data_IF_123003415102
#
_entry.id   IF_123003415102
#
_cell.length_a   1.000
_cell.length_b   1.000
_cell.length_c   1.000
_cell.angle_alpha   90.00
_cell.angle_beta   90.00
_cell.angle_gamma   90.00
#
_symmetry.space_group_name_H-M   'P 1'
#
loop_
_entity.id
_entity.type
_entity.pdbx_description
1 polymer ?
#
# COMPACT_ATOMS: atom_id res chain seq x y z
N UNK A 1 17.19 11.29 28.94
CA UNK A 1 16.74 10.10 28.66
C UNK A 1 15.45 10.23 27.30
N UNK A 2 15.90 10.72 26.00
CA UNK A 2 14.95 10.66 25.01
C UNK A 2 13.73 9.57 25.18
N UNK A 3 12.83 9.39 25.30
CA UNK A 3 11.84 8.47 25.17
C UNK A 3 12.17 7.88 23.47
N UNK A 4 12.36 7.54 23.20
CA UNK A 4 12.63 6.80 21.95
C UNK A 4 11.26 6.71 21.64
N UNK A 5 10.61 7.36 20.59
CA UNK A 5 9.27 8.01 20.34
C UNK A 5 9.16 6.15 19.17
N UNK A 6 8.96 5.26 19.90
CA UNK A 6 8.56 3.91 19.02
C UNK A 6 7.43 4.49 18.10
N UNK A 7 7.04 4.07 17.38
CA UNK A 7 6.65 4.93 15.94
C UNK A 7 5.79 3.66 15.58
N UNK A 8 4.24 3.81 16.28
CA UNK A 8 3.47 2.65 16.28
C UNK A 8 3.48 2.00 14.87
N UNK A 9 3.81 0.87 15.14
CA UNK A 9 3.24 -0.04 13.59
C UNK A 9 1.79 0.07 13.32
N UNK A 10 1.46 0.75 12.15
CA UNK A 10 -0.10 0.54 12.11
C UNK A 10 -0.84 -0.68 11.72
N UNK A 11 -2.08 -0.69 12.56
CA UNK A 11 -2.53 -2.07 12.31
C UNK A 11 -2.73 -2.31 10.99
N UNK A 12 -3.35 -3.84 10.27
CA UNK A 12 -3.45 -4.04 9.08
C UNK A 12 -4.49 -3.87 8.71
N UNK A 13 -5.98 -3.76 9.47
CA UNK A 13 -7.21 -3.20 9.36
C UNK A 13 -6.90 -1.75 8.81
N UNK A 14 -6.23 -1.20 9.41
CA UNK A 14 -5.99 0.46 9.19
C UNK A 14 -5.47 1.40 7.74
N UNK A 15 -4.19 -0.04 7.97
CA UNK A 15 -3.93 0.25 6.69
C UNK A 15 -4.40 -0.19 5.45
N UNK A 16 -5.24 -1.61 5.30
CA UNK A 16 -5.91 -1.58 4.15
C UNK A 16 -6.98 -0.59 4.04
N UNK A 17 -8.12 -0.21 5.31
CA UNK A 17 -8.84 0.60 4.83
C UNK A 17 -8.61 2.24 4.14
N UNK A 18 -6.84 2.30 4.22
CA UNK A 18 -5.93 3.44 3.87
C UNK A 18 -5.84 3.46 2.86
N UNK A 19 -5.55 1.79 1.91
CA UNK A 19 -5.26 1.87 0.30
C UNK A 19 -6.62 1.93 -0.17
N UNK A 20 -7.58 1.42 0.43
CA UNK A 20 -9.07 1.50 -0.26
C UNK A 20 -9.28 2.65 -0.88
N UNK A 21 -9.09 3.94 1.02
CA UNK A 21 -9.37 5.36 0.49
C UNK A 21 -8.87 5.92 -0.84
N UNK A 22 -7.22 5.79 -0.58
CA UNK A 22 -6.11 6.21 -1.76
C UNK A 22 -6.47 5.92 -3.55
N UNK A 23 -7.33 4.47 -3.45
CA UNK A 23 -7.50 3.96 -4.49
C UNK A 23 -8.48 4.42 -5.01
N UNK A 24 -9.34 4.76 -4.89
CA UNK A 24 -10.72 6.14 -4.87
C UNK A 24 -10.64 7.24 -5.48
N UNK A 25 -9.35 7.63 -4.63
CA UNK A 25 -8.99 9.26 -5.04
C UNK A 25 -8.44 9.71 -6.69
N UNK A 26 -8.69 10.55 -6.65
CA UNK A 26 -8.48 10.84 -8.66
C UNK A 26 -7.12 10.82 -8.85
N UNK A 27 -6.28 10.86 -7.91
CA UNK A 27 -4.82 10.98 -8.27
C UNK A 27 -4.50 9.02 -8.50
N UNK A 28 -4.82 8.41 -7.58
CA UNK A 28 -4.52 7.03 -8.09
C UNK A 28 -5.74 6.67 -8.92
N UNK A 29 -7.03 6.63 -8.97
CA UNK A 29 -7.59 6.49 -9.93
C UNK A 29 -7.61 6.83 -11.42
N UNK A 30 -6.67 8.10 -11.89
CA UNK A 30 -6.34 8.42 -12.98
C UNK A 30 -5.20 8.25 -13.60
N UNK A 31 -4.95 6.76 -12.64
CA UNK A 31 -4.17 5.64 -13.21
C UNK A 31 -4.91 4.82 -14.13
N UNK A 32 -6.10 4.33 -13.84
CA UNK A 32 -6.81 3.73 -14.84
C UNK A 32 -6.31 2.18 -14.53
N UNK A 33 -6.18 1.95 -13.46
CA UNK A 33 -5.22 0.73 -13.22
C UNK A 33 -7.35 -0.09 -12.19
N UNK A 34 -7.24 -1.49 -13.00
CA UNK A 34 -7.88 -2.21 -12.41
C UNK A 34 -8.22 -2.71 -10.72
N UNK A 35 -9.21 -2.68 -9.85
CA UNK A 35 -9.01 -3.24 -8.74
C UNK A 35 -8.76 -4.23 -8.44
N UNK A 36 -8.95 -5.33 -9.49
CA UNK A 36 -8.25 -6.54 -9.89
C UNK A 36 -6.63 -6.89 -9.55
N UNK A 37 -6.04 -5.70 -9.65
CA UNK A 37 -4.21 -5.83 -9.58
C UNK A 37 -4.48 -6.01 -7.92
N UNK A 38 -4.59 -5.66 -7.25
CA UNK A 38 -4.49 -5.00 -5.92
C UNK A 38 -5.63 -5.87 -4.96
N UNK A 39 -6.71 -5.73 -5.23
CA UNK A 39 -7.79 -7.11 -4.43
C UNK A 39 -8.17 -8.25 -5.37
N UNK A 40 -8.35 -9.18 -4.55
CA UNK A 40 -9.39 -10.58 -4.77
C UNK A 40 -11.16 -9.94 -4.75
N UNK A 41 -11.54 -10.06 -5.79
CA UNK A 41 -13.49 -9.63 -5.02
C UNK A 41 -13.38 -10.47 -4.24
N UNK A 42 -14.83 -8.97 -3.13
CA UNK A 42 -15.77 -10.15 -2.37
C UNK A 42 -16.64 -10.86 -2.86
N UNK A 43 -17.47 -10.40 -3.56
CA UNK A 43 -18.32 -10.26 -4.77
C UNK A 43 -18.36 -10.10 -6.35
N UNK A 44 -19.23 -10.83 -7.22
CA UNK A 44 -19.60 -9.95 -8.45
C UNK A 44 -19.11 -8.81 -8.41
N UNK A 45 -20.29 -7.68 -7.90
CA UNK A 45 -20.26 -6.12 -8.17
C UNK A 45 -19.33 -5.86 -6.91
N UNK A 46 -18.59 -6.43 -6.46
CA UNK A 46 -17.76 -5.55 -5.06
C UNK A 46 -16.35 -6.24 -5.31
N UNK A 47 -15.63 -5.58 -5.86
CA UNK A 47 -14.31 -5.55 -6.62
C UNK A 47 -13.16 -5.08 -5.05
N UNK A 48 -14.02 -4.92 -4.56
CA UNK A 48 -13.27 -4.52 -2.80
C UNK A 48 -13.19 -5.70 -1.86
N UNK A 49 -13.11 -7.01 -2.02
CA UNK A 49 -12.71 -8.11 -1.08
C UNK A 49 -11.20 -8.07 -0.08
N UNK A 50 -10.58 -9.12 -0.19
CA UNK A 50 -8.92 -9.24 0.29
C UNK A 50 -7.86 -8.51 -0.47
N UNK A 51 -7.44 -7.81 0.20
CA UNK A 51 -5.94 -7.79 -0.56
C UNK A 51 -4.91 -8.86 -0.81
N UNK A 52 -4.67 -9.04 -2.38
CA UNK A 52 -4.28 -9.88 -2.88
C UNK A 52 -2.61 -9.70 -2.58
N UNK A 53 -2.22 -7.76 -2.53
CA UNK A 53 -1.05 -7.69 -2.52
C UNK A 53 -0.56 -7.13 -1.01
N UNK A 54 1.00 -6.94 -0.63
CA UNK A 54 0.70 -6.59 0.75
C UNK A 54 0.41 -5.45 0.84
N UNK A 55 -0.39 -4.97 1.98
CA UNK A 55 -1.13 -3.81 2.50
C UNK A 55 0.37 -2.75 2.71
N UNK A 56 1.37 -3.18 3.39
CA UNK A 56 2.04 -2.03 3.36
C UNK A 56 2.83 -1.44 2.43
N UNK A 57 2.72 -2.47 1.68
CA UNK A 57 3.91 -1.64 0.38
C UNK A 57 2.90 -1.34 -0.71
N UNK A 58 1.73 -1.46 -0.73
CA UNK A 58 0.43 -1.02 -1.61
C UNK A 58 0.16 0.22 -0.67
N UNK A 59 0.05 0.55 0.42
CA UNK A 59 0.09 1.79 0.96
C UNK A 59 1.19 2.83 0.66
N UNK A 60 2.20 2.27 0.59
CA UNK A 60 3.30 3.12 0.05
C UNK A 60 2.95 3.90 -1.39
N UNK A 61 2.77 2.37 -1.89
CA UNK A 61 2.66 2.99 -3.60
C UNK A 61 1.13 4.06 -3.89
N UNK A 62 0.83 3.76 -2.92
CA UNK A 62 -0.62 5.02 -2.91
C UNK A 62 -0.33 6.03 -2.73
N UNK A 63 0.15 6.14 -1.57
CA UNK A 63 0.92 7.61 -0.91
C UNK A 63 1.89 8.47 -1.60
N UNK A 64 2.57 7.58 -2.35
CA UNK A 64 3.85 8.51 -3.28
C UNK A 64 3.05 8.49 -4.34
N UNK A 65 2.05 8.07 -4.81
CA UNK A 65 1.07 8.63 -6.49
C UNK A 65 0.20 9.76 -6.11
N UNK A 66 0.03 9.85 -4.35
CA UNK A 66 -1.39 10.74 -3.96
C UNK A 66 -0.03 12.02 -3.32
N UNK A 67 1.20 12.09 -3.21
CA UNK A 67 2.14 12.77 -2.73
C UNK A 67 2.17 13.03 -1.08
N UNK A 68 1.16 11.80 -0.80
CA UNK A 68 0.88 11.86 0.91
C UNK A 68 1.97 10.60 1.73
N UNK A 69 1.82 11.38 3.06
CA UNK A 69 2.67 10.65 3.86
C UNK A 69 2.28 9.01 4.06
N UNK A 70 2.94 8.09 3.68
CA UNK A 70 2.70 7.06 3.87
C UNK A 70 2.66 6.05 5.33
N UNK A 71 2.09 5.96 5.96
CA UNK A 71 1.98 5.02 7.38
C UNK A 71 2.71 4.25 7.69
N UNK A 72 2.48 3.02 6.21
CA UNK A 72 3.38 1.52 6.60
C UNK A 72 4.91 2.30 6.31
N UNK A 73 5.64 3.28 6.10
CA UNK A 73 6.43 3.79 5.06
C UNK A 73 7.60 2.33 6.59
N UNK A 74 7.79 3.69 7.68
CA UNK A 74 8.72 2.87 8.81
C UNK A 74 8.58 1.34 9.11
N UNK A 75 7.47 0.95 9.67
CA UNK A 75 7.05 -0.60 9.63
C UNK A 75 7.88 -1.23 8.01
N UNK A 76 7.70 -1.20 6.96
CA UNK A 76 8.12 -1.76 5.73
C UNK A 76 9.45 -1.53 5.75
N UNK A 77 10.12 -0.58 6.16
CA UNK A 77 11.76 -0.28 6.13
C UNK A 77 11.97 -1.06 7.50
N UNK A 78 11.28 -1.60 8.25
CA UNK A 78 11.62 -2.65 9.82
C UNK A 78 12.02 -3.74 8.98
N UNK A 79 10.48 -4.16 8.48
CA UNK A 79 10.76 -5.69 7.98
C UNK A 79 11.40 -5.74 6.54
N UNK A 80 12.12 -5.12 5.83
CA UNK A 80 12.45 -5.02 4.34
C UNK A 80 13.04 -3.77 4.13
N UNK A 81 14.31 -3.68 4.84
CA UNK A 81 15.27 -2.33 4.29
C UNK A 81 15.25 -2.13 2.85
N UNK A 82 15.07 -0.71 2.45
CA UNK A 82 14.88 -0.22 1.35
C UNK A 82 13.91 -0.53 0.42
N UNK A 83 12.73 -1.62 1.14
CA UNK A 83 11.97 -1.72 -0.04
C UNK A 83 10.94 -0.39 0.00
N UNK A 84 10.44 0.41 0.82
CA UNK A 84 9.72 1.48 0.56
C UNK A 84 10.35 2.50 -0.11
N UNK A 85 11.69 2.99 0.09
CA UNK A 85 12.57 4.06 -0.84
C UNK A 85 12.49 3.37 -2.47
N UNK A 86 12.24 2.03 -2.61
CA UNK A 86 12.84 1.55 -3.83
C UNK A 86 11.36 1.83 -4.49
N UNK A 87 10.12 1.46 -3.48
CA UNK A 87 9.01 2.12 -4.58
C UNK A 87 8.39 3.14 -4.65
N UNK A 88 9.09 4.22 -3.82
CA UNK A 88 8.89 5.56 -3.98
C UNK A 88 9.66 6.04 -5.14
N UNK A 89 10.67 5.92 -5.11
CA UNK A 89 11.55 5.75 -6.36
C UNK A 89 11.10 5.77 -7.68
N UNK A 90 10.79 4.30 -7.59
CA UNK A 90 9.89 3.51 -8.94
C UNK A 90 8.51 4.53 -9.71
N UNK A 91 7.69 5.07 -8.31
CA UNK A 91 7.01 6.01 -8.90
C UNK A 91 6.94 7.52 -9.43
N UNK A 92 8.15 7.91 -8.94
CA UNK A 92 8.90 9.12 -9.19
C UNK A 92 9.60 8.97 -10.73
N UNK A 93 9.78 8.11 -11.07
CA UNK A 93 10.16 7.37 -12.41
C UNK A 93 9.33 7.25 -13.50
N UNK A 94 7.56 7.07 -12.84
CA UNK A 94 6.66 6.65 -13.83
C UNK A 94 6.46 5.20 -13.83
N UNK A 95 7.56 4.16 -13.14
CA UNK A 95 7.26 2.79 -13.24
C UNK A 95 5.94 2.45 -12.23
N UNK A 96 5.01 1.02 -12.82
CA UNK A 96 4.85 0.38 -11.54
C UNK A 96 5.58 -0.98 -10.91
N UNK A 97 6.14 -0.79 -9.76
CA UNK A 97 7.11 -1.45 -9.13
C UNK A 97 5.98 -3.04 -8.80
N UNK A 98 6.82 -3.95 -9.06
CA UNK A 98 6.22 -5.27 -8.50
C UNK A 98 6.11 -5.45 -7.49
N UNK A 99 4.45 -5.52 -6.61
CA UNK A 99 4.03 -5.76 -5.47
C UNK A 99 4.48 -6.78 -4.42
N UNK A 100 4.75 -7.64 -3.88
CA UNK A 100 4.81 -8.73 -2.63
C UNK A 100 2.99 -9.12 -3.13
N UNK A 101 2.67 -10.01 -3.49
CA UNK A 101 1.87 -11.07 -2.93
C UNK A 101 1.11 -11.10 -1.83
N UNK A 102 0.15 -10.78 -1.48
CA UNK A 102 -0.11 -11.48 0.00
C UNK A 102 -0.80 -13.22 -0.24
N UNK A 103 -0.07 -14.12 0.20
CA UNK A 103 -0.69 -15.38 -0.26
C UNK A 103 -1.49 -15.46 1.27
N UNK A 104 -2.57 -15.85 1.64
CA UNK A 104 -3.66 -16.23 1.64
C UNK A 104 -3.07 -17.63 2.43
N UNK A 105 -2.20 -17.76 3.90
CA UNK A 105 -2.36 -18.77 4.51
C UNK A 105 -3.84 -19.56 4.50
N UNK A 106 -3.74 -20.53 4.01
CA UNK A 106 -5.36 -21.03 3.83
C UNK A 106 -5.56 -22.11 4.79
#
# INVERSE_FOLDING_TARGET
>A
MENLDVIPIPAPAEVAARCRAFYLAPAVRNKGWLPNLFWRPATRDNPFGTLRVDPWELEVLFAAISGAPALARTALEQRSPGRAGFIERSIGHGELPLLSFHEDVA
#
